data_IF_368600970790
#
_entry.id   IF_368600970790
#
_cell.length_a   1.000
_cell.length_b   1.000
_cell.length_c   1.000
_cell.angle_alpha   90.00
_cell.angle_beta   90.00
_cell.angle_gamma   90.00
#
_symmetry.space_group_name_H-M   'P 1'
#
loop_
_entity.id
_entity.type
_entity.pdbx_description
1 polymer ?
#
# COMPACT_ATOMS: atom_id res chain seq x y z
N UNK A 1 -50.75 -5.82 -17.56
CA UNK A 1 -50.30 -4.98 -15.92
C UNK A 1 -48.93 -5.29 -16.48
N UNK A 2 -47.94 -5.27 -17.36
CA UNK A 2 -46.83 -5.29 -17.09
C UNK A 2 -45.70 -4.60 -17.49
N UNK A 3 -46.06 -3.25 -17.36
CA UNK A 3 -45.07 -2.11 -17.49
C UNK A 3 -44.34 -1.23 -16.21
N UNK A 4 -45.23 -1.85 -15.08
CA UNK A 4 -44.71 -1.16 -13.99
C UNK A 4 -43.76 -1.30 -12.82
N UNK A 5 -42.79 -2.27 -13.34
CA UNK A 5 -42.40 -3.25 -12.92
C UNK A 5 -40.46 -2.88 -13.17
N UNK A 6 -40.47 -2.45 -14.38
CA UNK A 6 -38.90 -2.70 -15.31
C UNK A 6 -38.27 -0.77 -14.71
N UNK A 7 -39.75 -0.17 -14.52
CA UNK A 7 -38.83 0.95 -14.16
C UNK A 7 -38.28 1.17 -12.38
N UNK A 8 -39.42 0.66 -11.81
CA UNK A 8 -38.57 0.81 -10.58
C UNK A 8 -37.44 -0.35 -10.27
N UNK A 9 -37.07 -1.05 -11.09
CA UNK A 9 -35.90 -1.65 -10.95
C UNK A 9 -34.43 -0.90 -11.13
N UNK A 10 -34.55 0.13 -11.86
CA UNK A 10 -33.66 1.11 -12.64
C UNK A 10 -33.67 2.12 -11.26
N UNK A 11 -34.09 2.24 -10.72
CA UNK A 11 -34.65 3.39 -9.23
C UNK A 11 -33.11 3.43 -8.37
N UNK A 12 -32.79 1.59 -7.66
CA UNK A 12 -32.36 0.79 -7.00
C UNK A 12 -31.01 0.63 -7.37
N UNK A 13 -29.95 0.53 -6.49
CA UNK A 13 -29.10 0.07 -6.97
C UNK A 13 -28.70 -1.46 -6.63
N UNK A 14 -29.80 -1.96 -5.83
CA UNK A 14 -29.90 -3.45 -6.27
C UNK A 14 -31.91 -3.53 -5.62
N UNK A 15 -31.77 -5.30 -6.14
CA UNK A 15 -33.23 -5.12 -5.81
C UNK A 15 -33.91 -5.43 -4.23
N UNK A 16 -35.23 -4.70 -3.61
CA UNK A 16 -35.10 -4.22 -2.92
C UNK A 16 -35.62 -5.69 -1.91
N UNK A 17 -36.44 -6.62 -2.82
CA UNK A 17 -36.76 -8.02 -2.41
C UNK A 17 -35.55 -8.56 -1.59
N UNK A 18 -34.46 -8.22 -1.57
CA UNK A 18 -33.43 -9.18 -1.07
C UNK A 18 -33.50 -8.60 0.41
N UNK A 19 -33.56 -7.57 0.58
CA UNK A 19 -33.72 -6.89 2.02
C UNK A 19 -35.23 -7.28 2.87
N UNK A 20 -36.05 -7.44 2.33
CA UNK A 20 -37.70 -7.71 2.49
C UNK A 20 -37.13 -9.39 3.23
N UNK A 21 -36.45 -10.46 2.14
CA UNK A 21 -36.49 -11.62 2.55
C UNK A 21 -35.23 -11.86 3.86
N UNK A 22 -34.72 -10.76 4.07
CA UNK A 22 -33.79 -10.93 4.99
C UNK A 22 -34.61 -11.58 6.46
N UNK A 23 -34.62 -12.90 7.33
CA UNK A 23 -34.70 -13.49 8.52
C UNK A 23 -34.05 -12.86 9.30
N UNK A 24 -34.05 -12.05 10.16
CA UNK A 24 -32.61 -11.45 11.63
C UNK A 24 -33.09 -12.21 12.87
N UNK A 25 -33.86 -13.07 13.01
CA UNK A 25 -34.80 -13.74 14.41
C UNK A 25 -34.04 -15.13 14.96
N UNK A 26 -32.59 -15.71 14.26
CA UNK A 26 -32.15 -16.24 14.44
C UNK A 26 -30.77 -16.17 15.13
N UNK A 27 -29.88 -14.83 15.33
CA UNK A 27 -29.01 -14.41 15.59
C UNK A 27 -29.01 -13.52 16.89
N UNK A 28 -27.60 -13.75 17.46
CA UNK A 28 -27.50 -13.59 18.86
C UNK A 28 -27.43 -11.93 19.38
N UNK A 29 -27.82 -11.35 18.55
CA UNK A 29 -27.77 -10.04 18.82
C UNK A 29 -29.19 -9.55 19.06
N UNK A 30 -29.12 -9.20 20.19
CA UNK A 30 -30.87 -8.62 20.97
C UNK A 30 -30.95 -7.84 20.67
N UNK A 31 -31.55 -7.07 20.08
CA UNK A 31 -32.37 -6.31 19.59
C UNK A 31 -33.28 -5.65 20.23
N UNK A 32 -33.47 -4.60 21.22
CA UNK A 32 -34.06 -4.01 22.04
C UNK A 32 -34.63 -2.37 22.03
N UNK A 33 -35.85 -1.83 21.66
CA UNK A 33 -36.23 -2.96 21.31
C UNK A 33 -36.71 -3.22 20.01
N UNK A 34 -37.28 -4.32 19.67
CA UNK A 34 -37.33 -4.94 18.32
C UNK A 34 -37.59 -4.56 17.57
N UNK A 35 -36.54 -4.38 16.42
CA UNK A 35 -36.72 -3.20 15.10
C UNK A 35 -36.48 -4.29 14.17
N UNK A 36 -37.51 -4.72 13.11
CA UNK A 36 -37.63 -5.75 12.29
C UNK A 36 -36.48 -4.86 10.28
N UNK A 37 -36.35 -5.62 9.35
CA UNK A 37 -35.89 -4.94 8.05
C UNK A 37 -36.81 -4.21 7.18
N UNK A 38 -38.84 -5.17 7.37
CA UNK A 38 -39.89 -4.31 7.83
C UNK A 38 -40.78 -3.57 8.48
N UNK A 39 -39.86 -3.15 9.43
CA UNK A 39 -40.51 -2.06 10.74
C UNK A 39 -38.99 -1.72 11.27
N UNK A 40 -38.28 -0.79 10.87
CA UNK A 40 -37.16 -0.28 11.52
C UNK A 40 -37.66 0.90 12.75
N UNK A 41 -38.54 1.33 12.85
CA UNK A 41 -39.36 2.57 13.70
C UNK A 41 -40.36 3.13 12.88
N UNK A 42 -40.99 3.21 13.62
CA UNK A 42 -42.18 4.48 13.42
C UNK A 42 -40.99 5.80 12.65
N UNK A 43 -42.04 5.81 11.01
CA UNK A 43 -41.79 6.28 9.83
C UNK A 43 -40.51 6.39 9.40
N UNK A 44 -40.12 5.07 9.53
CA UNK A 44 -38.43 4.83 8.88
C UNK A 44 -38.79 3.65 8.35
N UNK A 45 -37.72 3.87 7.27
CA UNK A 45 -38.25 2.68 5.90
C UNK A 45 -36.42 2.33 5.45
N UNK A 46 -36.26 1.04 5.67
CA UNK A 46 -35.20 0.08 5.21
C UNK A 46 -35.17 0.08 3.54
N UNK A 47 -34.36 0.57 2.83
CA UNK A 47 -34.17 0.16 1.06
C UNK A 47 -32.89 0.39 0.64
N UNK A 48 -32.61 -0.61 -0.40
CA UNK A 48 -31.52 -0.04 -0.96
C UNK A 48 -31.28 1.30 -1.08
N UNK A 49 -29.89 1.76 -1.63
CA UNK A 49 -29.99 3.56 -1.88
C UNK A 49 -30.48 3.61 -3.51
N UNK A 50 -31.05 4.91 -3.62
CA UNK A 50 -31.10 5.04 -4.94
C UNK A 50 -30.40 6.55 -5.28
N UNK A 51 -30.86 6.16 -6.89
CA UNK A 51 -30.29 7.57 -7.35
C UNK A 51 -30.48 8.76 -7.17
N UNK A 52 -31.92 8.85 -6.48
CA UNK A 52 -32.30 10.11 -6.15
C UNK A 52 -32.21 10.44 -4.62
N UNK A 53 -31.40 9.79 -3.75
CA UNK A 53 -31.19 10.13 -2.47
C UNK A 53 -30.31 10.79 -2.42
N UNK A 54 -29.25 11.56 -3.23
CA UNK A 54 -28.74 12.92 -3.34
C UNK A 54 -29.02 14.03 -2.92
N UNK A 55 -30.40 14.12 -3.24
CA UNK A 55 -31.58 15.19 -2.83
C UNK A 55 -32.14 15.00 -1.60
N UNK A 56 -32.03 13.75 -1.18
CA UNK A 56 -32.20 13.59 0.37
C UNK A 56 -30.89 13.49 1.36
N UNK A 57 -30.30 14.22 1.08
CA UNK A 57 -28.86 14.29 1.93
C UNK A 57 -27.75 13.10 2.42
N UNK A 58 -27.54 12.25 1.45
CA UNK A 58 -27.19 11.09 1.54
C UNK A 58 -25.31 11.62 2.36
N UNK A 59 -24.82 12.51 0.73
CA UNK A 59 -23.91 12.59 1.24
C UNK A 59 -23.59 13.51 2.34
N UNK A 60 -24.57 14.74 2.56
CA UNK A 60 -24.40 15.17 3.58
C UNK A 60 -24.76 14.14 5.20
N UNK A 61 -24.83 13.27 4.93
CA UNK A 61 -25.04 12.05 5.73
C UNK A 61 -23.47 11.12 6.49
N UNK A 62 -22.93 10.76 4.88
CA UNK A 62 -21.49 10.31 4.66
C UNK A 62 -20.05 11.84 5.40
N UNK A 63 -20.55 12.91 5.31
CA UNK A 63 -20.38 13.97 6.06
C UNK A 63 -19.37 13.93 7.71
N UNK A 64 -20.78 12.96 8.25
CA UNK A 64 -20.52 12.66 9.78
C UNK A 64 -19.48 11.43 10.31
N UNK A 65 -18.77 10.52 8.97
CA UNK A 65 -17.74 9.74 9.21
C UNK A 65 -16.54 9.78 8.69
N UNK A 66 -16.66 10.89 7.61
CA UNK A 66 -15.34 11.12 7.12
C UNK A 66 -15.16 12.50 6.17
N UNK A 67 -14.24 13.03 5.62
CA UNK A 67 -14.31 14.32 5.06
C UNK A 67 -14.81 13.83 3.43
N UNK A 68 -15.82 14.17 3.29
CA UNK A 68 -16.28 13.58 1.75
C UNK A 68 -15.66 14.59 0.22
N UNK A 69 -15.36 15.76 0.72
CA UNK A 69 -15.33 16.87 -0.49
C UNK A 69 -16.23 17.44 -0.84
N UNK A 70 -16.04 17.88 -2.27
CA UNK A 70 -17.00 18.59 -3.32
C UNK A 70 -17.69 17.51 -3.89
N UNK A 71 -18.89 17.02 -4.07
CA UNK A 71 -19.70 15.64 -4.70
C UNK A 71 -20.33 16.75 -5.24
N UNK A 72 -20.61 16.84 -6.82
CA UNK A 72 -21.96 17.39 -7.50
C UNK A 72 -23.22 16.18 -7.60
N UNK A 73 -24.12 16.84 -8.24
CA UNK A 73 -25.03 15.76 -8.18
C UNK A 73 -24.70 14.94 -9.37
N UNK A 74 -24.39 15.40 -10.86
CA UNK A 74 -23.53 14.44 -11.89
C UNK A 74 -22.46 13.25 -11.39
N UNK A 75 -21.78 13.83 -10.40
CA UNK A 75 -20.48 12.86 -9.86
C UNK A 75 -21.53 11.84 -9.26
N UNK A 76 -22.04 12.19 -8.68
CA UNK A 76 -22.76 11.34 -7.57
C UNK A 76 -23.31 10.18 -8.38
N UNK A 77 -24.51 10.99 -9.23
CA UNK A 77 -25.03 9.63 -10.79
C UNK A 77 -24.53 9.09 -11.64
N UNK A 78 -23.33 9.49 -11.66
CA UNK A 78 -22.14 8.60 -12.79
C UNK A 78 -21.66 7.91 -11.87
N UNK A 79 -21.14 7.84 -10.55
CA UNK A 79 -20.64 6.72 -9.59
C UNK A 79 -22.32 5.90 -9.10
N UNK A 80 -23.08 6.17 -9.34
CA UNK A 80 -24.36 5.26 -8.91
C UNK A 80 -24.50 4.45 -10.15
N UNK A 81 -24.30 5.22 -11.20
CA UNK A 81 -24.82 4.02 -12.69
C UNK A 81 -23.12 3.04 -12.60
N UNK A 82 -21.92 3.07 -12.23
CA UNK A 82 -20.81 2.43 -12.61
C UNK A 82 -20.79 1.17 -11.25
N UNK A 83 -21.80 1.72 -10.21
CA UNK A 83 -21.85 1.00 -8.93
C UNK A 83 -22.38 -0.33 -9.16
N UNK A 84 -24.05 0.13 -10.06
CA UNK A 84 -24.91 -0.55 -10.47
C UNK A 84 -24.65 -1.45 -11.72
N UNK A 85 -23.72 -1.18 -12.45
CA UNK A 85 -22.96 -2.22 -13.68
C UNK A 85 -22.50 -3.15 -13.15
N UNK A 86 -21.44 -2.74 -12.19
CA UNK A 86 -21.00 -3.91 -11.20
C UNK A 86 -21.60 -5.01 -10.44
N UNK A 87 -22.40 -5.94 -11.15
CA UNK A 87 -22.94 -6.76 -11.32
C UNK A 87 -22.64 -7.34 -9.49
N UNK A 88 -23.72 -7.88 -8.62
CA UNK A 88 -23.31 -8.94 -7.47
C UNK A 88 -22.26 -8.40 -6.72
N UNK A 89 -21.55 -6.91 -7.01
CA UNK A 89 -20.60 -6.37 -6.01
C UNK A 89 -20.83 -5.37 -4.97
N UNK A 90 -21.54 -3.91 -4.99
CA UNK A 90 -22.30 -3.61 -4.10
C UNK A 90 -23.38 -3.95 -3.79
N UNK A 91 -23.62 -3.59 -2.16
CA UNK A 91 -24.84 -3.86 -1.63
C UNK A 91 -24.93 -2.65 -0.58
N UNK A 92 -25.51 -2.00 -0.95
CA UNK A 92 -25.30 -0.30 0.27
C UNK A 92 -27.12 -0.24 0.63
N UNK A 93 -27.16 -0.21 1.33
CA UNK A 93 -28.39 -0.54 2.72
C UNK A 93 -28.33 1.16 3.07
N UNK A 94 -29.62 1.79 3.18
CA UNK A 94 -30.15 3.34 3.79
C UNK A 94 -31.47 2.87 4.43
N UNK A 95 -31.49 3.46 5.63
CA UNK A 95 -32.67 3.94 6.17
C UNK A 95 -33.20 5.03 6.24
N UNK A 96 -34.22 5.61 5.85
CA UNK A 96 -34.99 6.47 5.05
C UNK A 96 -36.16 6.93 6.30
N UNK A 97 -35.66 8.46 7.05
CA UNK A 97 -37.12 8.97 7.58
C UNK A 97 -38.14 9.79 6.38
N UNK A 98 -39.24 8.89 6.19
CA UNK A 98 -40.34 8.75 5.51
C UNK A 98 -41.11 10.47 5.63
N UNK A 99 -40.98 11.14 7.16
CA UNK A 99 -41.47 12.06 7.36
C UNK A 99 -40.91 13.49 7.26
N UNK A 100 -39.47 13.04 6.94
CA UNK A 100 -38.35 14.35 6.54
C UNK A 100 -37.86 14.22 5.52
N UNK A 101 -37.98 12.96 4.65
CA UNK A 101 -37.65 12.53 3.21
C UNK A 101 -36.28 13.07 3.34
N UNK A 102 -35.40 12.01 4.39
CA UNK A 102 -34.05 12.56 4.85
C UNK A 102 -33.52 11.07 5.00
N UNK A 103 -32.10 11.12 3.92
CA UNK A 103 -31.39 9.44 4.42
C UNK A 103 -30.66 9.89 5.97
N UNK A 104 -30.88 8.80 6.40
CA UNK A 104 -30.66 8.81 7.85
C UNK A 104 -29.56 8.28 9.08
N UNK A 105 -29.66 6.58 7.77
CA UNK A 105 -28.47 5.70 8.58
C UNK A 105 -27.90 4.93 6.71
N UNK A 106 -26.84 4.74 6.95
CA UNK A 106 -26.32 3.87 5.96
C UNK A 106 -25.37 2.75 6.15
N UNK A 107 -25.13 1.69 5.33
CA UNK A 107 -23.98 0.81 5.30
C UNK A 107 -23.84 -0.08 4.31
N UNK A 108 -22.77 0.01 3.80
CA UNK A 108 -22.14 -0.68 2.61
C UNK A 108 -21.61 -2.02 2.59
N UNK A 109 -21.72 -2.87 2.12
CA UNK A 109 -21.35 -4.21 1.86
C UNK A 109 -20.65 -4.45 0.40
N UNK A 110 -19.75 -4.39 0.63
CA UNK A 110 -18.81 -4.76 -0.64
C UNK A 110 -18.08 -6.15 -1.19
N UNK A 111 -18.30 -6.65 -2.05
CA UNK A 111 -18.10 -8.74 -2.42
C UNK A 111 -16.76 -8.11 -3.33
N UNK A 112 -15.89 -8.67 -2.95
CA UNK A 112 -14.24 -8.73 -3.32
C UNK A 112 -14.37 -11.08 -3.70
N UNK A 113 -14.17 -10.43 -5.30
CA UNK A 113 -13.87 -11.73 -6.02
C UNK A 113 -12.41 -12.63 -5.53
N UNK A 114 -12.16 -13.79 -5.46
CA UNK A 114 -10.96 -13.74 -4.47
C UNK A 114 -10.70 -15.29 -5.63
N UNK A 115 -9.26 -15.34 -6.71
CA UNK A 115 -8.99 -16.78 -6.81
C UNK A 115 -8.92 -18.15 -5.83
N UNK A 116 -8.43 -17.46 -4.78
CA UNK A 116 -8.42 -18.58 -3.41
C UNK A 116 -9.20 -18.98 -3.07
N UNK A 117 -9.44 -20.09 -1.82
CA UNK A 117 -10.45 -20.62 -1.10
C UNK A 117 -11.17 -20.90 -2.49
N UNK A 118 -10.93 -21.53 -3.32
CA UNK A 118 -11.94 -22.51 -4.39
C UNK A 118 -12.50 -20.91 -5.23
N UNK A 119 -12.23 -20.59 -5.67
CA UNK A 119 -12.93 -19.22 -6.23
C UNK A 119 -13.87 -18.28 -5.60
N UNK A 120 -13.80 -18.67 -4.24
CA UNK A 120 -14.97 -17.91 -3.29
C UNK A 120 -14.95 -16.37 -3.04
N UNK A 121 -16.07 -16.12 -2.69
CA UNK A 121 -16.04 -14.63 -2.55
C UNK A 121 -15.91 -13.91 -0.72
N UNK A 122 -14.78 -12.61 -0.65
CA UNK A 122 -14.99 -12.67 0.48
C UNK A 122 -15.84 -10.78 1.09
N UNK A 123 -16.78 -10.45 1.69
CA UNK A 123 -17.60 -9.71 1.94
C UNK A 123 -16.92 -8.51 2.88
N UNK A 124 -16.91 -7.37 2.93
CA UNK A 124 -16.30 -6.22 3.74
C UNK A 124 -17.37 -5.07 3.71
N UNK A 125 -17.26 -4.95 5.03
CA UNK A 125 -18.02 -3.81 5.55
C UNK A 125 -17.90 -2.40 6.00
N UNK A 126 -18.48 -1.60 5.08
CA UNK A 126 -17.99 -0.23 4.90
C UNK A 126 -19.03 0.38 5.55
N UNK A 127 -18.38 2.42 5.62
CA UNK A 127 -19.24 3.05 5.38
C UNK A 127 -20.36 3.31 6.45
N UNK A 128 -20.18 2.53 7.38
CA UNK A 128 -21.26 2.32 8.68
C UNK A 128 -21.65 3.89 9.59
N UNK A 129 -22.56 4.61 8.94
CA UNK A 129 -22.95 5.71 9.73
C UNK A 129 -24.57 5.70 10.01
N UNK A 130 -24.77 6.54 11.05
CA UNK A 130 -25.97 6.63 11.24
C UNK A 130 -25.66 8.39 11.76
N UNK A 131 -27.03 9.17 11.36
CA UNK A 131 -27.39 10.49 11.50
C UNK A 131 -27.30 10.78 13.46
N UNK A 132 -26.92 11.74 13.99
CA UNK A 132 -26.43 12.14 15.20
C UNK A 132 -27.58 11.92 16.08
N UNK A 133 -28.88 12.59 15.49
CA UNK A 133 -30.15 12.85 16.00
C UNK A 133 -30.98 11.21 16.07
N UNK A 134 -30.40 10.28 15.04
CA UNK A 134 -31.00 9.00 15.40
C UNK A 134 -30.28 8.11 16.32
N UNK A 135 -29.40 8.32 17.04
CA UNK A 135 -28.04 7.43 17.70
C UNK A 135 -29.12 6.90 18.36
N UNK A 136 -28.42 5.81 19.25
CA UNK A 136 -29.00 5.00 20.06
C UNK A 136 -30.48 4.41 19.58
N UNK A 137 -31.40 4.38 18.55
CA UNK A 137 -32.20 3.80 18.26
C UNK A 137 -31.71 2.23 17.35
N UNK A 138 -30.44 2.08 17.45
CA UNK A 138 -30.15 0.97 16.64
C UNK A 138 -30.17 0.40 15.68
N UNK A 139 -30.29 1.36 14.56
CA UNK A 139 -30.20 1.83 13.24
C UNK A 139 -29.01 0.88 12.69
N UNK A 140 -28.17 1.22 12.99
CA UNK A 140 -26.73 0.51 12.72
C UNK A 140 -26.69 -0.80 13.08
N UNK A 141 -27.37 -1.47 14.07
CA UNK A 141 -27.41 -2.64 14.29
C UNK A 141 -27.74 -3.19 13.27
N UNK A 142 -29.34 -2.82 13.05
CA UNK A 142 -29.98 -3.32 12.14
C UNK A 142 -29.33 -3.26 10.56
N UNK A 143 -28.85 -2.12 9.75
CA UNK A 143 -28.50 -2.51 9.05
C UNK A 143 -27.23 -3.54 8.77
N UNK A 144 -26.12 -3.61 9.97
CA UNK A 144 -25.04 -4.49 10.30
C UNK A 144 -25.48 -6.02 9.66
N UNK A 145 -26.48 -6.14 10.56
CA UNK A 145 -27.26 -7.47 10.67
C UNK A 145 -27.71 -7.99 9.69
N UNK A 146 -28.29 -7.08 8.22
CA UNK A 146 -28.49 -7.14 6.98
C UNK A 146 -28.19 -7.82 6.22
N UNK A 147 -26.76 -6.96 6.20
CA UNK A 147 -25.90 -7.03 5.30
C UNK A 147 -25.10 -8.54 5.65
N UNK A 148 -24.62 -8.56 7.02
CA UNK A 148 -24.11 -9.83 7.22
C UNK A 148 -25.16 -11.08 6.62
N UNK A 149 -25.92 -11.29 6.87
CA UNK A 149 -26.84 -12.13 6.79
C UNK A 149 -27.35 -12.22 4.57
N UNK A 150 -27.49 -10.89 4.08
CA UNK A 150 -26.97 -10.88 2.68
C UNK A 150 -25.81 -11.92 2.08
N UNK A 151 -24.81 -11.42 3.12
CA UNK A 151 -23.55 -12.07 2.69
C UNK A 151 -23.26 -13.02 3.04
N UNK A 152 -23.99 -13.74 3.80
CA UNK A 152 -23.98 -15.68 4.18
C UNK A 152 -25.14 -16.17 3.17
N UNK A 153 -26.06 -15.42 2.43
CA UNK A 153 -26.76 -16.13 1.66
C UNK A 153 -25.56 -16.29 0.30
N UNK A 154 -24.79 -15.60 0.41
CA UNK A 154 -23.59 -15.44 -0.97
C UNK A 154 -22.53 -16.45 -0.78
N UNK A 155 -21.54 -17.18 -1.80
CA UNK A 155 -20.74 -17.65 -1.28
C UNK A 155 -19.77 -17.14 -0.15
N UNK A 156 -19.68 -16.25 0.33
CA UNK A 156 -18.31 -15.59 0.94
C UNK A 156 -17.91 -16.27 2.39
N UNK A 157 -16.65 -16.84 1.69
CA UNK A 157 -16.22 -17.66 3.14
C UNK A 157 -15.74 -16.73 4.35
N UNK A 158 -15.49 -15.25 4.17
CA UNK A 158 -15.15 -14.38 5.28
C UNK A 158 -15.84 -13.37 4.89
N UNK A 159 -16.06 -12.39 6.42
CA UNK A 159 -16.30 -10.92 6.06
C UNK A 159 -15.72 -10.24 7.47
N UNK A 160 -15.70 -8.90 6.75
CA UNK A 160 -14.42 -8.42 7.37
C UNK A 160 -14.66 -6.61 7.15
N UNK A 161 -14.57 -6.33 8.47
CA UNK A 161 -14.43 -4.66 8.49
C UNK A 161 -13.41 -3.94 9.26
N UNK A 162 -13.28 -2.61 8.81
CA UNK A 162 -11.90 -1.81 9.72
C UNK A 162 -12.85 -1.10 10.52
N UNK A 163 -11.97 -1.12 11.65
CA UNK A 163 -12.87 0.04 12.62
C UNK A 163 -11.74 0.75 13.74
N UNK A 164 -12.28 1.53 14.48
CA UNK A 164 -11.13 2.09 15.23
C UNK A 164 -11.29 1.84 16.83
N UNK A 165 -10.29 1.51 17.10
CA UNK A 165 -10.02 0.24 18.52
C UNK A 165 -11.34 0.75 19.39
N UNK A 166 -11.80 1.64 19.69
CA UNK A 166 -12.82 2.59 20.64
C UNK A 166 -14.20 1.51 20.12
N UNK A 167 -14.25 0.96 18.79
CA UNK A 167 -15.28 0.67 18.58
C UNK A 167 -14.90 -0.83 18.62
N UNK A 168 -14.29 -1.79 19.20
CA UNK A 168 -14.14 -3.40 18.90
C UNK A 168 -15.49 -4.01 19.46
N UNK A 169 -15.42 -3.65 20.55
CA UNK A 169 -16.65 -4.07 21.62
C UNK A 169 -18.20 -3.75 21.04
N UNK A 170 -18.31 -2.71 20.09
CA UNK A 170 -19.36 -2.63 19.31
C UNK A 170 -19.61 -4.21 18.46
N UNK A 171 -18.63 -4.24 17.64
CA UNK A 171 -18.96 -4.78 16.81
C UNK A 171 -18.42 -6.46 17.06
N UNK A 172 -17.78 -6.78 18.17
CA UNK A 172 -17.73 -8.25 18.74
C UNK A 172 -19.02 -8.67 18.66
N UNK A 173 -19.70 -7.87 19.17
CA UNK A 173 -21.49 -8.31 19.11
C UNK A 173 -22.13 -9.25 18.32
N UNK A 174 -21.53 -8.76 17.00
CA UNK A 174 -22.16 -9.66 15.70
C UNK A 174 -20.99 -10.54 15.40
N UNK A 175 -20.34 -11.03 16.26
CA UNK A 175 -19.58 -12.11 15.74
C UNK A 175 -18.19 -11.95 15.46
N UNK A 176 -17.79 -10.39 15.26
CA UNK A 176 -16.91 -10.15 14.65
C UNK A 176 -15.51 -10.07 15.79
N UNK A 177 -14.30 -10.50 15.37
CA UNK A 177 -13.18 -11.37 16.15
C UNK A 177 -11.80 -10.63 15.44
N UNK A 178 -10.99 -9.92 16.40
CA UNK A 178 -9.41 -9.46 16.00
C UNK A 178 -8.70 -10.67 16.13
N UNK A 179 -7.77 -11.20 14.43
CA UNK A 179 -6.85 -11.72 14.93
C UNK A 179 -5.24 -11.04 15.44
N UNK A 180 -4.92 -11.88 15.96
CA UNK A 180 -4.18 -10.67 17.16
C UNK A 180 -2.64 -10.47 16.11
N UNK A 181 -2.32 -10.61 14.29
CA UNK A 181 -1.49 -10.54 14.12
C UNK A 181 -1.93 -9.40 12.93
N UNK A 182 -3.35 -9.15 13.19
CA UNK A 182 -3.66 -7.95 11.56
C UNK A 182 -4.70 -6.99 12.55
N UNK A 183 -4.30 -5.79 11.83
CA UNK A 183 -5.43 -4.67 12.07
C UNK A 183 -6.79 -4.58 11.31
N UNK A 184 -7.48 -5.77 11.07
CA UNK A 184 -8.84 -5.42 10.81
C UNK A 184 -9.80 -6.51 11.56
N UNK A 185 -11.03 -6.43 11.83
CA UNK A 185 -12.02 -7.14 12.41
C UNK A 185 -12.36 -8.60 11.57
N UNK A 186 -12.62 -9.60 11.92
CA UNK A 186 -13.40 -10.12 10.82
C UNK A 186 -14.32 -11.45 11.64
N UNK A 187 -15.15 -11.98 10.76
CA UNK A 187 -16.17 -13.28 11.48
C UNK A 187 -15.66 -14.13 10.11
N UNK A 188 -14.98 -15.02 10.25
CA UNK A 188 -15.04 -16.42 9.74
C UNK A 188 -16.05 -17.16 9.49
N UNK A 189 -17.01 -17.15 8.55
CA UNK A 189 -17.70 -18.32 8.04
C UNK A 189 -17.47 -19.36 8.22
N UNK A 190 -17.94 -20.10 9.23
CA UNK A 190 -17.46 -21.54 9.33
C UNK A 190 -18.46 -22.55 7.65
N UNK A 191 -17.58 -22.16 6.98
CA UNK A 191 -18.27 -23.10 5.73
C UNK A 191 -17.29 -23.69 5.55
N UNK A 192 -17.74 -25.28 6.95
CA UNK A 192 -17.36 -26.74 7.02
C UNK A 192 -16.75 -27.11 4.99
N UNK A 193 -15.77 -27.46 5.26
CA UNK A 193 -15.19 -28.15 3.82
C UNK A 193 -16.13 -29.38 3.73
N UNK A 194 -16.74 -30.24 4.44
CA UNK A 194 -18.30 -30.59 4.58
C UNK A 194 -19.07 -30.74 3.09
N UNK A 195 -19.31 -29.67 2.95
CA UNK A 195 -20.36 -29.18 2.19
C UNK A 195 -19.93 -29.09 0.81
N UNK A 196 -18.82 -28.91 0.26
CA UNK A 196 -17.99 -28.90 -0.50
C UNK A 196 -18.62 -30.87 -1.37
N UNK A 197 -19.35 -31.39 -1.68
CA UNK A 197 -19.79 -32.19 -2.55
C UNK A 197 -21.20 -31.69 -2.81
N UNK A 198 -21.02 -31.92 -4.49
CA UNK A 198 -22.48 -31.81 -5.21
C UNK A 198 -23.74 -32.42 -4.97
N UNK A 199 -23.99 -31.63 -3.93
CA UNK A 199 -25.40 -31.86 -3.74
C UNK A 199 -26.31 -31.06 -4.18
N UNK A 200 -26.94 -30.88 -5.32
CA UNK A 200 -27.73 -30.28 -6.11
C UNK A 200 -27.68 -29.08 -5.73
N UNK A 201 -27.28 -28.22 -6.10
CA UNK A 201 -27.19 -26.56 -6.28
C UNK A 201 -28.65 -26.33 -7.09
N UNK A 202 -29.28 -25.92 -5.89
CA UNK A 202 -30.82 -25.45 -5.66
C UNK A 202 -31.06 -24.03 -6.49
N UNK A 203 -30.99 -24.32 -8.13
CA UNK A 203 -31.29 -23.44 -9.13
C UNK A 203 -32.02 -22.41 -9.09
N UNK A 204 -33.31 -22.42 -7.97
CA UNK A 204 -34.02 -21.34 -7.45
C UNK A 204 -33.47 -20.10 -6.48
N UNK A 205 -32.49 -20.71 -6.08
CA UNK A 205 -31.98 -19.78 -5.22
C UNK A 205 -31.00 -18.66 -6.25
N UNK A 206 -29.94 -19.70 -6.86
CA UNK A 206 -29.16 -18.49 -8.39
C UNK A 206 -29.98 -17.71 -9.01
N UNK A 207 -31.12 -18.11 -9.26
CA UNK A 207 -32.14 -17.34 -10.26
C UNK A 207 -32.99 -15.59 -9.32
N UNK A 208 -32.81 -16.00 -7.82
CA UNK A 208 -33.15 -14.91 -7.18
C UNK A 208 -32.11 -13.98 -7.06
N UNK A 209 -31.07 -14.12 -7.36
CA UNK A 209 -29.83 -13.32 -7.50
C UNK A 209 -28.83 -13.05 -8.14
N UNK A 210 -29.70 -13.54 -9.55
CA UNK A 210 -28.59 -12.93 -10.67
C UNK A 210 -27.70 -13.94 -11.19
N UNK A 211 -27.21 -14.49 -10.36
CA UNK A 211 -25.70 -15.22 -10.65
C UNK A 211 -25.78 -16.12 -11.86
N UNK A 212 -26.52 -16.18 -12.65
CA UNK A 212 -26.70 -16.87 -14.01
C UNK A 212 -26.11 -16.21 -15.18
N UNK A 213 -24.89 -15.83 -15.65
CA UNK A 213 -24.26 -15.40 -17.05
C UNK A 213 -25.02 -15.89 -18.13
N UNK A 214 -25.88 -15.10 -18.71
CA UNK A 214 -26.29 -15.66 -20.29
C UNK A 214 -25.20 -16.16 -21.23
N UNK A 215 -24.96 -17.57 -21.61
CA UNK A 215 -24.27 -18.35 -22.43
C UNK A 215 -24.09 -17.58 -23.69
N UNK A 216 -22.53 -17.32 -23.40
CA UNK A 216 -22.27 -16.95 -24.49
C UNK A 216 -21.27 -18.20 -25.20
N UNK A 217 -20.93 -18.88 -26.36
CA UNK A 217 -20.76 -19.70 -27.06
C UNK A 217 -19.59 -18.95 -27.33
N UNK A 218 -18.41 -19.76 -26.50
CA UNK A 218 -17.02 -19.14 -27.25
C UNK A 218 -16.49 -20.42 -28.52
N UNK A 219 -16.77 -19.79 -29.70
CA UNK A 219 -16.18 -20.32 -30.68
C UNK A 219 -15.28 -19.94 -31.05
N UNK A 220 -13.70 -20.47 -30.58
CA UNK A 220 -12.10 -20.09 -31.43
C UNK A 220 -12.11 -20.41 -32.89
N UNK A 221 -12.26 -19.42 -33.44
CA UNK A 221 -11.65 -18.86 -34.57
C UNK A 221 -10.27 -18.22 -35.11
N UNK A 222 -9.03 -18.63 -35.18
CA UNK A 222 -7.90 -17.75 -35.65
C UNK A 222 -7.96 -17.06 -36.70
N UNK A 223 -7.91 -15.59 -36.80
CA UNK A 223 -7.60 -14.60 -37.52
C UNK A 223 -5.91 -14.89 -38.15
N UNK A 224 -5.62 -15.58 -39.03
CA UNK A 224 -4.34 -14.33 -39.88
C UNK A 224 -4.83 -13.40 -40.39
N UNK A 225 -4.59 -12.35 -40.37
CA UNK A 225 -4.75 -11.10 -41.48
C UNK A 225 -3.29 -11.28 -41.95
N UNK A 226 -3.22 -11.39 -43.54
CA UNK A 226 -2.75 -10.79 -44.32
C UNK A 226 -3.13 -9.87 -45.32
N UNK A 227 -2.60 -8.67 -46.13
CA UNK A 227 -3.19 -8.01 -47.20
C UNK A 227 -2.65 -7.79 -48.39
N UNK A 228 -4.13 -7.22 -49.51
CA UNK A 228 -3.62 -7.20 -50.88
C UNK A 228 -3.46 -8.39 -52.22
N UNK A 229 -4.69 -7.90 -52.90
CA UNK A 229 -4.58 -7.49 -54.43
C UNK A 229 -3.84 -8.76 -54.99
N UNK A 230 -5.27 -9.15 -56.08
CA UNK A 230 -5.03 -9.37 -57.27
C UNK A 230 -6.45 -9.21 -58.22
N UNK A 231 -7.25 -8.70 -58.89
CA UNK A 231 -8.25 -9.48 -59.32
C UNK A 231 -8.27 -10.10 -60.76
N UNK A 232 -9.38 -10.01 -61.58
CA UNK A 232 -10.14 -11.25 -61.95
C UNK A 232 -9.77 -12.17 -63.33
N UNK A 233 -9.93 -14.09 -63.25
CA UNK A 233 -10.86 -14.50 -64.47
C UNK A 233 -10.62 -16.04 -64.40
N UNK A 234 -12.11 -16.49 -63.96
CA UNK A 234 -12.43 -17.48 -64.75
C UNK A 234 -13.70 -17.91 -64.30
N UNK A 235 -14.92 -17.53 -64.90
CA UNK A 235 -15.95 -18.32 -64.98
C UNK A 235 -15.59 -19.86 -65.22
N UNK A 236 -16.70 -20.95 -64.61
CA UNK A 236 -17.91 -21.62 -65.21
C UNK A 236 -18.43 -22.90 -63.93
N UNK A 237 -19.43 -22.97 -64.15
CA UNK A 237 -20.08 -24.16 -63.91
C UNK A 237 -20.74 -24.74 -62.37
N UNK A 238 -22.13 -24.36 -61.86
CA UNK A 238 -22.64 -25.08 -60.91
C UNK A 238 -22.66 -26.26 -61.16
N UNK A 239 -22.39 -27.39 -60.49
CA UNK A 239 -22.76 -28.56 -61.09
C UNK A 239 -24.46 -29.31 -60.13
N UNK A 240 -25.05 -30.16 -60.83
CA UNK A 240 -26.94 -30.65 -60.05
C UNK A 240 -26.32 -31.19 -58.78
N UNK A 241 -27.44 -31.69 -58.24
CA UNK A 241 -27.06 -32.43 -56.70
C UNK A 241 -27.56 -33.95 -57.45
N UNK A 242 -26.67 -34.15 -56.93
CA UNK A 242 -26.36 -36.02 -57.08
C UNK A 242 -27.39 -37.18 -55.94
N UNK A 243 -28.35 -37.59 -56.26
CA UNK A 243 -29.44 -38.32 -55.83
C UNK A 243 -28.36 -38.78 -54.54
N UNK A 244 -28.77 -38.96 -53.31
CA UNK A 244 -28.95 -39.68 -51.62
C UNK A 244 -28.60 -41.15 -52.27
N UNK A 245 -27.13 -41.87 -51.89
CA UNK A 245 -27.25 -43.30 -51.56
C UNK A 245 -27.83 -43.96 -50.40
N UNK A 246 -28.68 -45.05 -50.44
CA UNK A 246 -29.03 -45.81 -49.66
C UNK A 246 -28.48 -46.41 -48.65
N UNK A 247 -28.57 -45.96 -47.16
CA UNK A 247 -27.75 -46.52 -46.40
C UNK A 247 -27.45 -48.04 -46.29
N UNK A 248 -26.61 -48.55 -46.91
CA UNK A 248 -25.55 -50.39 -46.38
C UNK A 248 -25.07 -49.77 -45.67
N UNK A 249 -24.80 -50.22 -44.52
CA UNK A 249 -23.93 -50.68 -43.43
C UNK A 249 -22.81 -51.33 -43.76
N UNK A 250 -21.83 -51.16 -44.76
CA UNK A 250 -20.65 -51.45 -44.31
C UNK A 250 -20.10 -51.53 -43.05
N UNK A 251 -19.57 -52.69 -42.57
CA UNK A 251 -18.29 -52.92 -41.38
C UNK A 251 -17.36 -52.35 -41.90
N UNK A 252 -16.83 -51.56 -40.95
CA UNK A 252 -15.23 -51.24 -41.27
C UNK A 252 -14.88 -51.85 -40.47
N UNK A 253 -14.02 -52.44 -41.07
CA UNK A 253 -12.50 -53.29 -40.65
C UNK A 253 -11.55 -52.66 -40.29
N UNK A 254 -11.18 -52.18 -38.74
CA UNK A 254 -9.79 -51.50 -38.43
C UNK A 254 -8.96 -51.88 -38.51
N UNK A 255 -8.64 -52.25 -39.86
CA UNK A 255 -6.98 -52.58 -39.79
C UNK A 255 -5.70 -51.09 -38.87
N UNK A 256 -5.37 -51.93 -37.78
CA UNK A 256 -4.29 -51.35 -37.30
C UNK A 256 -2.84 -50.96 -38.26
N UNK A 257 -2.53 -50.07 -38.58
CA UNK A 257 -1.73 -49.53 -39.79
C UNK A 257 -0.73 -49.29 -37.58
N UNK A 258 0.26 -50.39 -37.70
CA UNK A 258 1.66 -50.06 -36.83
C UNK A 258 2.73 -49.27 -37.75
N UNK A 259 2.64 -47.97 -36.82
CA UNK A 259 3.85 -46.96 -37.61
C UNK A 259 4.87 -47.80 -36.66
N UNK A 260 6.12 -48.01 -37.84
CA UNK A 260 7.47 -48.14 -37.25
C UNK A 260 7.93 -46.99 -36.59
N UNK A 261 8.90 -46.93 -35.68
CA UNK A 261 10.01 -45.33 -35.49
C UNK A 261 10.80 -45.21 -36.75
N UNK A 262 10.80 -45.95 -37.58
CA UNK A 262 11.35 -45.40 -39.04
C UNK A 262 10.47 -44.52 -39.90
N UNK A 263 9.17 -44.80 -39.91
CA UNK A 263 8.12 -44.01 -40.04
C UNK A 263 7.74 -42.59 -40.40
N UNK A 264 8.49 -42.30 -38.94
CA UNK A 264 7.89 -40.67 -38.26
C UNK A 264 9.36 -39.75 -39.08
N UNK A 265 9.33 -39.20 -40.56
CA UNK A 265 10.53 -38.12 -40.64
C UNK A 265 10.25 -37.43 -39.77
N UNK A 266 11.42 -36.37 -39.53
CA UNK A 266 11.51 -35.04 -39.05
C UNK A 266 10.76 -33.80 -39.82
N UNK A 267 10.13 -33.10 -39.03
CA UNK A 267 9.08 -32.49 -39.69
C UNK A 267 10.07 -31.48 -40.38
N UNK A 268 9.56 -30.08 -41.50
CA UNK A 268 10.69 -29.56 -42.09
C UNK A 268 10.04 -28.18 -40.78
N UNK A 269 11.94 -27.92 -40.32
CA UNK A 269 11.79 -26.50 -39.84
C UNK A 269 12.50 -25.45 -40.38
N UNK A 270 12.89 -25.00 -42.21
CA UNK A 270 13.32 -24.34 -42.39
C UNK A 270 12.93 -23.04 -42.40
N UNK A 271 11.45 -23.07 -42.31
CA UNK A 271 10.70 -21.66 -41.99
C UNK A 271 11.73 -21.12 -40.62
N UNK A 272 11.70 -21.79 -39.39
CA UNK A 272 11.94 -21.32 -37.96
C UNK A 272 13.39 -20.88 -37.76
N UNK A 273 14.52 -22.02 -38.96
CA UNK A 273 15.67 -22.04 -38.84
C UNK A 273 16.36 -20.43 -39.23
N UNK A 274 17.25 -19.87 -38.18
CA UNK A 274 17.75 -18.83 -38.48
C UNK A 274 18.65 -19.29 -39.98
N UNK A 275 19.02 -17.74 -41.06
CA UNK A 275 19.44 -18.18 -42.04
C UNK A 275 20.66 -18.78 -42.39
N UNK A 276 21.62 -18.38 -41.54
CA UNK A 276 22.92 -19.50 -41.31
C UNK A 276 22.68 -20.95 -40.68
N UNK A 277 21.99 -21.46 -40.44
CA UNK A 277 21.37 -22.71 -40.41
C UNK A 277 21.33 -23.54 -41.22
N UNK A 278 21.05 -22.86 -42.29
CA UNK A 278 20.07 -23.70 -43.51
C UNK A 278 21.11 -23.79 -44.46
N UNK A 279 22.25 -23.20 -44.88
CA UNK A 279 23.90 -23.80 -45.35
C UNK A 279 24.08 -25.10 -45.04
N UNK A 280 24.17 -26.16 -45.88
CA UNK A 280 24.69 -27.81 -45.67
C UNK A 280 26.10 -28.14 -45.67
N UNK A 281 26.97 -26.58 -46.41
CA UNK A 281 28.66 -26.57 -46.60
C UNK A 281 28.96 -27.25 -45.04
N UNK A 282 29.68 -27.77 -44.64
CA UNK A 282 30.38 -28.56 -43.47
C UNK A 282 32.06 -27.19 -43.07
N UNK A 283 32.20 -26.71 -44.29
CA UNK A 283 33.77 -25.98 -43.55
C UNK A 283 33.47 -24.52 -42.91
N UNK A 284 32.29 -24.12 -42.64
CA UNK A 284 32.14 -23.02 -41.52
C UNK A 284 31.31 -23.11 -40.68
N UNK A 285 30.56 -24.56 -40.13
CA UNK A 285 29.82 -25.07 -39.97
C UNK A 285 29.66 -24.48 -37.90
N UNK A 286 31.06 -24.55 -37.47
CA UNK A 286 31.70 -24.31 -36.32
C UNK A 286 31.76 -22.41 -35.72
N UNK A 287 31.88 -21.77 -36.40
CA UNK A 287 32.23 -20.16 -36.99
C UNK A 287 30.34 -19.73 -37.02
N UNK A 288 29.73 -20.55 -37.81
CA UNK A 288 28.28 -20.09 -37.86
C UNK A 288 27.82 -20.41 -36.55
N UNK A 289 27.86 -21.63 -35.47
CA UNK A 289 27.51 -21.83 -34.58
C UNK A 289 28.08 -20.85 -33.49
N UNK A 290 29.27 -20.86 -33.48
CA UNK A 290 29.92 -19.59 -32.56
C UNK A 290 28.84 -18.57 -32.71
N UNK A 291 29.02 -18.13 -34.38
CA UNK A 291 28.73 -16.58 -34.16
C UNK A 291 26.87 -16.35 -33.52
N UNK A 292 25.98 -17.35 -33.64
CA UNK A 292 24.74 -17.88 -33.29
C UNK A 292 24.44 -17.38 -31.88
N UNK A 293 25.58 -18.29 -30.72
CA UNK A 293 25.43 -18.70 -29.49
C UNK A 293 26.29 -16.78 -28.76
N UNK A 294 27.21 -16.16 -29.68
CA UNK A 294 27.57 -15.01 -29.34
C UNK A 294 26.92 -13.84 -29.09
N UNK A 295 25.93 -13.58 -30.64
CA UNK A 295 25.12 -12.99 -30.78
C UNK A 295 23.76 -13.20 -29.09
N UNK A 296 23.47 -14.53 -29.31
CA UNK A 296 22.40 -14.46 -28.14
C UNK A 296 23.23 -14.27 -26.81
N UNK A 297 24.15 -14.70 -26.43
CA UNK A 297 24.79 -14.67 -25.62
C UNK A 297 25.36 -12.52 -24.91
N UNK A 298 25.77 -11.70 -26.00
CA UNK A 298 25.87 -10.49 -25.97
C UNK A 298 24.11 -9.87 -25.51
N UNK A 299 23.18 -10.62 -26.34
CA UNK A 299 21.82 -9.91 -25.86
C UNK A 299 21.91 -10.04 -24.60
N UNK A 300 21.61 -10.92 -23.95
CA UNK A 300 21.78 -11.46 -22.57
C UNK A 300 22.46 -11.08 -21.38
N UNK A 301 23.96 -10.90 -21.62
CA UNK A 301 24.96 -9.96 -21.41
C UNK A 301 24.48 -8.32 -21.31
N UNK A 302 24.21 -7.83 -22.32
CA UNK A 302 23.83 -6.62 -22.54
C UNK A 302 22.74 -6.29 -21.53
N UNK A 303 21.40 -7.37 -21.47
CA UNK A 303 20.61 -6.63 -20.63
C UNK A 303 21.19 -7.26 -19.13
N UNK A 304 21.74 -8.11 -18.52
CA UNK A 304 22.25 -8.38 -17.54
C UNK A 304 23.17 -7.22 -17.12
N UNK A 305 23.72 -6.30 -18.01
CA UNK A 305 24.48 -5.07 -17.17
C UNK A 305 23.57 -3.99 -16.49
N UNK A 306 22.80 -4.04 -18.00
CA UNK A 306 21.48 -2.46 -17.96
C UNK A 306 20.47 -3.43 -16.55
N UNK A 307 19.91 -4.55 -16.00
CA UNK A 307 19.19 -4.96 -14.71
C UNK A 307 20.81 -4.47 -13.59
N UNK A 308 22.03 -4.90 -13.49
CA UNK A 308 22.54 -4.95 -12.47
C UNK A 308 22.94 -3.27 -11.84
N UNK A 309 23.05 -2.22 -13.73
CA UNK A 309 23.21 -1.18 -13.16
C UNK A 309 21.68 -0.55 -12.41
N UNK A 310 20.26 -0.54 -12.91
CA UNK A 310 19.91 -0.64 -12.02
C UNK A 310 19.51 -1.23 -10.92
N UNK A 311 19.59 -1.96 -10.90
CA UNK A 311 19.29 -2.88 -9.65
C UNK A 311 20.41 -1.72 -8.07
N UNK A 312 21.53 -1.35 -8.68
CA UNK A 312 22.41 -0.73 -7.86
C UNK A 312 22.11 0.95 -8.12
N UNK A 313 21.69 1.16 -8.63
CA UNK A 313 20.95 3.03 -8.70
C UNK A 313 19.42 2.81 -7.71
N UNK A 314 18.83 1.56 -7.39
CA UNK A 314 17.43 1.52 -6.62
C UNK A 314 18.20 1.18 -5.28
N UNK A 315 19.07 0.12 -5.13
CA UNK A 315 20.02 -0.06 -4.04
C UNK A 315 19.97 1.10 -2.99
N UNK A 316 20.95 2.19 -4.26
CA UNK A 316 21.62 3.27 -3.74
C UNK A 316 20.79 4.28 -3.55
N UNK A 317 19.83 4.57 -4.10
CA UNK A 317 18.43 5.48 -3.58
C UNK A 317 17.91 5.25 -2.25
N UNK A 318 17.41 3.60 -2.56
CA UNK A 318 16.76 3.20 -0.99
C UNK A 318 17.87 3.59 0.36
N UNK A 319 19.24 3.43 0.11
CA UNK A 319 20.25 3.76 1.40
C UNK A 319 20.60 5.17 1.36
N UNK A 320 20.23 6.07 0.17
CA UNK A 320 20.30 7.42 0.57
C UNK A 320 19.70 8.03 0.95
N UNK A 321 18.04 7.51 1.28
CA UNK A 321 16.92 7.96 1.60
C UNK A 321 17.09 8.30 3.66
N UNK A 322 17.86 6.64 3.80
CA UNK A 322 18.32 6.67 5.16
C UNK A 322 19.55 7.26 5.70
N UNK A 323 20.03 7.96 4.61
CA UNK A 323 21.34 8.97 5.07
C UNK A 323 20.72 10.35 5.57
N UNK A 324 21.30 11.16 5.81
CA UNK A 324 21.41 12.33 6.61
C UNK A 324 20.31 13.27 5.58
N UNK A 325 19.20 13.84 5.91
CA UNK A 325 18.57 14.75 5.07
C UNK A 325 19.20 15.96 4.85
N UNK A 326 18.75 16.81 3.59
CA UNK A 326 19.35 17.95 3.13
C UNK A 326 18.85 19.16 4.05
N UNK A 327 18.56 19.18 4.80
CA UNK A 327 18.41 20.34 5.93
C UNK A 327 19.34 20.08 7.20
N UNK A 328 18.89 18.57 7.25
CA UNK A 328 20.40 18.70 8.30
C UNK A 328 21.95 18.88 7.75
N UNK A 329 22.05 18.62 6.81
CA UNK A 329 23.14 18.92 5.83
C UNK A 329 23.31 20.36 5.48
N UNK A 330 22.50 20.73 5.44
CA UNK A 330 22.32 22.65 5.33
C UNK A 330 22.87 23.54 6.90
N UNK A 331 22.54 22.65 8.13
CA UNK A 331 22.91 23.11 8.91
C UNK A 331 24.16 22.64 9.54
N UNK A 332 24.84 22.58 8.50
CA UNK A 332 26.58 22.10 7.99
C UNK A 332 27.80 23.08 9.13
N UNK A 333 27.28 24.67 8.59
CA UNK A 333 27.95 26.04 9.11
C UNK A 333 26.96 26.41 10.42
N UNK A 334 27.85 27.08 10.90
CA UNK A 334 27.15 27.91 12.24
C UNK A 334 28.29 29.33 12.21
N UNK A 335 27.46 30.54 12.14
CA UNK A 335 28.16 31.87 12.24
C UNK A 335 27.84 31.94 13.68
N UNK A 336 28.71 32.75 14.47
CA UNK A 336 28.44 33.44 15.24
C UNK A 336 29.21 34.77 15.67
N UNK A 337 28.54 35.47 16.08
CA UNK A 337 28.64 37.12 16.16
C UNK A 337 29.52 36.86 17.98
N UNK A 338 30.79 37.44 17.49
CA UNK A 338 31.95 37.24 18.52
C UNK A 338 31.31 38.86 19.55
N UNK A 339 31.20 39.99 19.04
CA UNK A 339 30.88 40.79 19.22
C UNK A 339 30.34 40.94 20.69
N UNK A 340 29.25 40.42 21.04
CA UNK A 340 28.10 40.31 22.06
C UNK A 340 28.83 39.59 23.29
N UNK A 341 30.68 38.62 23.25
CA UNK A 341 30.65 38.22 24.26
C UNK A 341 31.77 38.88 25.12
N UNK A 342 31.34 39.02 26.57
CA UNK A 342 32.09 39.78 26.88
C UNK A 342 33.40 38.75 27.63
N UNK A 343 34.73 39.47 28.19
CA UNK A 343 35.80 38.67 28.28
C UNK A 343 35.46 38.23 29.94
N UNK A 344 36.27 36.55 29.52
CA UNK A 344 36.01 35.65 30.40
C UNK A 344 34.47 35.05 30.95
N UNK A 345 34.01 34.74 29.79
CA UNK A 345 32.40 34.46 29.94
C UNK A 345 32.64 33.64 28.47
N UNK A 346 31.57 32.20 28.47
CA UNK A 346 31.13 31.56 27.19
C UNK A 346 30.03 31.76 26.84
N UNK A 347 29.65 31.49 25.13
CA UNK A 347 28.39 31.56 24.77
C UNK A 347 28.57 29.67 24.36
N UNK A 348 27.01 29.33 24.73
CA UNK A 348 26.85 28.04 24.42
C UNK A 348 26.20 27.84 22.95
N UNK A 349 26.48 27.76 21.84
CA UNK A 349 25.33 27.75 20.56
C UNK A 349 24.94 26.22 20.37
N UNK A 350 24.24 25.56 19.28
CA UNK A 350 23.83 24.55 18.80
C UNK A 350 24.55 24.74 17.53
N UNK A 351 25.50 23.50 17.32
CA UNK A 351 25.90 23.41 16.18
C UNK A 351 25.89 21.99 15.86
N UNK A 352 25.52 21.11 14.51
CA UNK A 352 24.55 20.22 13.90
C UNK A 352 24.32 19.01 15.33
N UNK A 353 23.68 19.99 15.95
CA UNK A 353 22.85 19.11 17.29
C UNK A 353 23.93 18.77 18.16
N UNK A 354 25.19 19.05 18.70
CA UNK A 354 26.07 19.30 19.64
C UNK A 354 25.98 20.72 20.38
N UNK A 355 25.88 20.85 21.42
CA UNK A 355 26.74 22.00 21.99
C UNK A 355 28.04 23.01 21.23
N UNK A 356 27.97 23.58 21.07
CA UNK A 356 29.42 24.80 20.92
C UNK A 356 30.01 25.80 21.57
N UNK A 357 30.58 25.43 22.47
CA UNK A 357 31.18 26.25 23.40
C UNK A 357 32.21 27.34 23.06
N UNK A 358 32.10 28.73 22.26
CA UNK A 358 32.53 30.05 22.43
C UNK A 358 32.96 30.65 23.45
N UNK A 359 33.84 30.63 23.72
CA UNK A 359 34.42 31.10 25.38
C UNK A 359 35.92 32.48 24.85
N UNK A 360 35.59 33.47 25.32
CA UNK A 360 36.56 34.59 25.52
C UNK A 360 37.42 34.15 26.35
N UNK A 361 38.63 34.22 26.43
CA UNK A 361 39.49 33.67 27.33
C UNK A 361 40.18 34.98 27.82
N UNK A 362 40.31 35.37 28.78
CA UNK A 362 41.51 36.39 29.81
C UNK A 362 42.79 36.48 29.48
N UNK A 363 43.87 37.65 29.10
CA UNK A 363 44.93 37.23 28.92
C UNK A 363 45.78 36.58 30.10
N UNK A 364 45.08 36.45 31.68
CA UNK A 364 45.67 35.34 32.50
C UNK A 364 45.43 34.35 32.50
N UNK A 365 44.05 34.21 31.98
CA UNK A 365 43.76 32.15 31.48
C UNK A 365 44.63 31.87 30.37
N UNK A 366 45.23 32.93 29.22
CA UNK A 366 46.16 32.45 28.33
C UNK A 366 47.58 32.02 28.40
N UNK A 367 48.04 32.42 29.43
CA UNK A 367 49.44 32.38 30.01
C UNK A 367 49.11 31.32 31.02
N UNK A 368 48.40 30.63 31.65
CA UNK A 368 48.07 29.43 32.62
C UNK A 368 48.09 28.51 31.91
N UNK A 369 47.34 28.51 30.82
CA UNK A 369 47.23 26.86 30.05
C UNK A 369 48.23 27.24 29.26
N UNK A 370 49.22 28.18 28.50
CA UNK A 370 50.43 28.17 28.14
C UNK A 370 51.62 27.46 28.91
N UNK A 371 51.21 27.77 30.35
CA UNK A 371 52.67 27.61 30.92
C UNK A 371 52.32 26.33 31.50
N UNK A 372 50.94 25.33 31.51
CA UNK A 372 50.89 24.31 31.99
C UNK A 372 52.09 23.14 31.04
N UNK A 373 52.32 22.23 31.78
CA UNK A 373 53.75 21.01 31.81
C UNK A 373 52.76 20.22 30.89
N UNK A 374 53.40 19.40 29.65
CA UNK A 374 52.84 18.28 29.08
C UNK A 374 53.24 17.32 29.75
N UNK A 375 53.93 16.87 30.66
CA UNK A 375 53.52 16.18 31.50
C UNK A 375 52.03 15.04 32.65
N UNK A 376 51.53 16.47 32.80
CA UNK A 376 50.84 16.19 33.35
C UNK A 376 49.24 16.15 32.64
N UNK A 377 49.51 16.56 31.57
CA UNK A 377 48.07 15.98 30.20
C UNK A 377 48.29 14.90 30.00
N UNK A 378 47.08 13.81 30.13
CA UNK A 378 46.58 12.31 29.50
C UNK A 378 47.04 12.69 27.97
N UNK A 379 46.82 13.90 27.94
CA UNK A 379 46.49 13.93 25.62
C UNK A 379 47.30 15.19 25.54
N UNK A 380 48.28 15.24 25.50
CA UNK A 380 49.48 16.59 25.69
C UNK A 380 49.57 16.87 24.54
N UNK A 381 48.67 18.43 24.65
CA UNK A 381 48.48 19.16 23.36
C UNK A 381 48.49 20.95 24.18
N UNK A 382 49.50 21.37 22.95
CA UNK A 382 49.98 22.50 23.61
C UNK A 382 48.63 23.65 22.96
N UNK A 383 48.57 24.83 23.99
CA UNK A 383 47.13 25.51 23.75
C UNK A 383 47.06 26.07 22.33
N UNK A 384 48.37 26.57 21.63
CA UNK A 384 48.24 27.05 20.68
C UNK A 384 47.99 26.64 19.37
N UNK A 385 47.85 24.97 19.48
CA UNK A 385 47.47 24.00 18.34
C UNK A 385 46.27 23.89 19.45
N UNK A 386 45.34 24.58 19.47
CA UNK A 386 43.97 24.05 19.79
C UNK A 386 43.39 25.48 19.86
N UNK A 387 43.55 26.99 19.86
CA UNK A 387 43.00 28.27 19.31
C UNK A 387 43.95 28.76 18.54
N UNK A 388 43.18 29.25 17.29
CA UNK A 388 43.77 29.87 16.14
C UNK A 388 44.07 30.94 16.51
N UNK A 389 43.63 32.00 17.40
CA UNK A 389 43.57 33.14 18.44
C UNK A 389 43.94 32.71 19.64
N UNK A 390 44.27 33.33 20.43
CA UNK A 390 44.69 32.93 22.07
C UNK A 390 43.42 33.03 22.38
N UNK A 391 42.87 34.78 22.37
CA UNK A 391 41.48 34.76 22.99
C UNK A 391 40.55 33.96 23.12
N UNK A 392 40.57 33.22 21.40
CA UNK A 392 39.11 32.67 21.23
C UNK A 392 39.55 31.30 21.53
N UNK A 393 38.54 30.76 22.00
CA UNK A 393 38.11 29.02 22.33
C UNK A 393 37.39 28.32 21.86
N UNK A 394 37.44 27.78 20.48
CA UNK A 394 36.12 26.98 20.28
C UNK A 394 35.90 25.60 19.89
N UNK A 395 35.04 25.03 21.26
CA UNK A 395 35.49 23.77 21.34
C UNK A 395 33.40 22.98 20.97
N UNK A 396 33.73 21.91 20.76
CA UNK A 396 32.54 20.60 20.67
C UNK A 396 32.34 20.51 22.43
N UNK A 397 31.15 20.96 23.10
CA UNK A 397 30.59 20.51 24.37
C UNK A 397 30.42 19.21 24.58
N UNK A 398 31.01 18.00 24.00
CA UNK A 398 30.41 16.49 24.17
C UNK A 398 31.52 15.81 24.78
N UNK A 399 31.50 15.53 25.82
CA UNK A 399 32.65 14.96 26.42
C UNK A 399 33.01 13.66 25.97
N UNK A 400 34.09 13.81 25.73
CA UNK A 400 34.69 12.53 25.49
C UNK A 400 34.79 11.05 25.60
N UNK A 401 34.31 10.72 27.16
CA UNK A 401 33.87 9.79 27.59
C UNK A 401 32.70 9.21 27.11
N UNK A 402 31.16 9.49 27.22
CA UNK A 402 30.13 8.94 26.76
C UNK A 402 29.61 9.90 26.44
N UNK A 403 29.79 11.19 26.09
CA UNK A 403 28.91 12.48 25.45
C UNK A 403 28.01 13.48 26.05
N UNK A 404 27.93 13.23 27.73
CA UNK A 404 27.72 14.42 28.32
C UNK A 404 28.21 15.59 28.29
N UNK A 405 27.60 16.53 28.53
CA UNK A 405 27.48 18.07 28.15
C UNK A 405 28.29 18.84 29.25
N UNK A 406 29.80 18.90 29.39
CA UNK A 406 30.71 19.19 30.45
C UNK A 406 29.99 21.21 30.89
N UNK A 407 29.92 21.07 32.52
CA UNK A 407 29.59 22.21 32.99
C UNK A 407 30.72 23.46 32.15
N UNK A 408 30.85 24.62 32.51
CA UNK A 408 31.34 25.58 32.04
C UNK A 408 31.62 26.34 33.50
N UNK A 409 32.98 26.77 33.31
CA UNK A 409 33.74 27.36 34.96
C UNK A 409 33.75 26.68 35.95
N UNK A 410 33.80 25.18 35.56
CA UNK A 410 33.25 24.22 37.17
C UNK A 410 34.65 23.01 37.30
N UNK A 411 34.85 22.30 38.44
CA UNK A 411 35.82 21.42 38.63
C UNK A 411 36.99 22.08 38.77
N UNK A 412 37.85 20.94 39.27
CA UNK A 412 39.45 21.71 40.08
C UNK A 412 40.07 22.51 38.86
N UNK A 413 40.10 22.70 37.85
CA UNK A 413 40.95 23.46 36.82
C UNK A 413 40.19 24.54 36.37
N UNK A 414 39.08 25.19 36.46
CA UNK A 414 38.89 26.28 36.31
C UNK A 414 37.96 26.10 34.85
N UNK A 415 37.87 25.02 34.47
CA UNK A 415 37.58 24.95 32.87
C UNK A 415 36.44 24.47 32.48
N UNK A 416 36.13 23.21 32.44
CA UNK A 416 35.17 22.31 32.27
C UNK A 416 35.17 20.95 33.20
N UNK A 417 33.25 20.78 33.45
CA UNK A 417 32.90 19.87 34.95
C UNK A 417 32.33 19.05 33.79
N UNK A 418 32.37 17.40 33.24
CA UNK A 418 31.01 16.55 33.11
C UNK A 418 31.00 15.95 34.66
N UNK A 419 29.64 15.92 34.89
CA UNK A 419 28.81 15.40 36.37
C UNK A 419 28.68 13.66 35.85
N UNK A 420 28.57 13.44 34.76
CA UNK A 420 28.07 11.90 34.65
C UNK A 420 29.02 11.30 35.32
N UNK A 421 30.66 11.01 35.17
CA UNK A 421 31.40 10.22 35.64
C UNK A 421 32.66 11.11 36.08
N UNK A 422 31.98 12.59 36.66
CA UNK A 422 33.55 13.53 37.50
C UNK A 422 34.89 13.73 36.37
N UNK A 423 34.58 13.90 35.21
CA UNK A 423 35.46 14.41 34.22
C UNK A 423 35.55 15.59 34.16
N UNK A 424 36.98 16.21 34.60
CA UNK A 424 37.36 17.65 35.18
C UNK A 424 38.52 17.84 33.60
N UNK A 425 38.35 18.87 32.83
CA UNK A 425 38.83 19.75 31.68
C UNK A 425 39.33 21.03 32.12
N UNK A 426 40.78 21.24 32.02
CA UNK A 426 40.97 22.98 31.94
C UNK A 426 40.60 24.01 31.05
N UNK A 427 41.36 25.12 31.35
CA UNK A 427 40.77 26.26 30.22
C UNK A 427 41.14 26.14 28.93
N UNK A 428 41.47 25.21 28.49
CA UNK A 428 42.12 25.34 27.33
C UNK A 428 40.98 23.57 26.41
N UNK A 429 40.07 23.00 27.53
CA UNK A 429 39.18 22.11 27.36
C UNK A 429 40.01 20.69 27.07
N UNK A 430 41.24 20.62 27.89
CA UNK A 430 42.14 19.26 28.00
C UNK A 430 41.63 18.33 29.50
N UNK A 431 41.96 17.22 28.71
CA UNK A 431 41.58 16.26 29.86
C UNK A 431 42.27 16.38 31.29
N UNK A 432 42.19 16.60 32.95
CA UNK A 432 43.35 16.59 33.34
C UNK A 432 42.92 15.37 34.33
N UNK A 433 41.75 15.05 34.33
CA UNK A 433 41.44 14.16 35.64
C UNK A 433 40.11 13.50 35.35
N UNK A 434 39.92 12.14 35.81
CA UNK A 434 38.51 11.36 35.43
C UNK A 434 38.67 10.53 34.47
N UNK A 435 37.51 9.56 34.06
CA UNK A 435 37.41 8.94 32.72
C UNK A 435 38.04 9.08 31.43
N UNK A 436 37.60 10.20 31.10
CA UNK A 436 37.71 10.73 29.48
C UNK A 436 38.92 10.50 28.66
N UNK A 437 38.69 9.65 27.96
CA UNK A 437 40.35 9.03 27.71
C UNK A 437 40.73 10.77 26.49
N UNK A 438 40.13 11.72 26.15
CA UNK A 438 40.56 12.54 25.07
C UNK A 438 40.25 14.07 25.48
N UNK A 439 40.89 14.78 24.55
CA UNK A 439 40.72 16.64 25.08
C UNK A 439 39.23 16.66 24.62
N UNK A 440 38.80 17.65 24.48
CA UNK A 440 37.31 18.25 23.98
C UNK A 440 38.15 18.69 22.69
N UNK A 441 36.87 18.06 21.37
CA UNK A 441 37.24 18.34 20.16
C UNK A 441 36.94 20.13 19.89
N UNK A 442 38.26 20.41 18.83
CA UNK A 442 38.14 21.92 18.47
C UNK A 442 38.00 21.39 16.83
N UNK A 443 36.50 22.22 16.99
CA UNK A 443 35.67 22.38 15.26
C UNK A 443 36.70 22.65 14.58
N UNK A 444 36.49 22.63 13.18
CA UNK A 444 36.97 23.85 11.83
C UNK A 444 36.45 25.05 12.39
N UNK A 445 37.28 25.73 12.49
CA UNK A 445 36.26 27.36 12.48
C UNK A 445 37.77 28.45 12.10
N UNK A 446 36.65 29.35 11.22
CA UNK A 446 37.45 30.49 10.95
C UNK A 446 36.89 31.76 11.21
N UNK A 447 38.11 32.91 11.74
CA UNK A 447 37.41 34.12 12.25
C UNK A 447 37.60 35.36 11.04
N UNK A 448 36.25 36.06 10.97
CA UNK A 448 36.66 36.95 10.04
C UNK A 448 35.95 37.97 10.16
N UNK A 449 36.82 39.15 11.12
CA UNK A 449 36.61 40.11 11.72
C UNK A 449 35.89 39.62 13.13
N UNK A 450 34.56 39.92 12.90
CA UNK A 450 33.76 39.51 14.27
C UNK A 450 32.81 38.62 14.51
N UNK A 451 33.30 37.88 13.21
CA UNK A 451 32.14 36.34 12.80
C UNK A 451 32.61 35.45 13.33
N UNK A 452 32.86 34.44 13.89
CA UNK A 452 33.10 33.28 13.82
C UNK A 452 32.60 31.79 12.87
N UNK A 453 32.94 31.46 12.21
CA UNK A 453 32.32 30.18 11.14
C UNK A 453 32.64 29.46 11.34
N UNK A 454 31.73 28.27 12.13
CA UNK A 454 31.85 26.90 12.36
C UNK A 454 31.46 26.29 11.01
N UNK A 455 32.86 25.13 10.44
CA UNK A 455 32.06 24.65 9.52
C UNK A 455 32.88 22.93 8.98
#
# INVERSE_FOLDING_TARGET
>A
MASNTTEKSDLYLFNPDILNKVDISKRKSNLSPEITPTSPGEGLVLRPLSILDYDKGYIGLLANLTKVGEVSKEMYEAQFRKMKDSINTYYIAVVEDIMKCKIIASTTLYIEYKFIHGAALRGRIEDVVVDPDYRGKQLGKLLIECLIKIAEDLPCYKISLDCDPKLKSYYEKFGFSHPEDVYFLAVSLMITTRLLRPKRFNIRIAEAYGLTSPHIPIAYTPQHRISEEVNPSCGLAIPPPLPYPLSTRSHHIFIQKRFAHTDIPTPDFSYYRRKSSLKKTLEDKEDREISRKAFTYLIVAAGGIVAVSMGKTIVNTLLSTMSMAASEKALAQAEVDLSGIPEGKGLIVKWRGKPLFVRHRTDEEVDDMLSTPMEDLRDPQHDSERASEPKWLVLIGVCTHLGCVPISHAGDFNGYFCPCHGSHYDASGRIRKGPAPLNLEVPPYEIDGDNLVVG
#
